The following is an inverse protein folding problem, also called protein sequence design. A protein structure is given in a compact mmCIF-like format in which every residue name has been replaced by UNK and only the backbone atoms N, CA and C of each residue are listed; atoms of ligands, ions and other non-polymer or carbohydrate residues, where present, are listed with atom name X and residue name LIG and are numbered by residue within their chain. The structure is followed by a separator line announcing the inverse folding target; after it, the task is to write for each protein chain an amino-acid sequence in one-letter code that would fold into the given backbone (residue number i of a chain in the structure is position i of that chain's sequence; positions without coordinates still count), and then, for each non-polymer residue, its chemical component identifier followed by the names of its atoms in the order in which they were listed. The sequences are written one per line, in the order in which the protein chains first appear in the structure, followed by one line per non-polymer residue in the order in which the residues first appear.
data_IF_363647181112
#
_entry.id   IF_363647181112
#
_cell.length_a   1.000
_cell.length_b   1.000
_cell.length_c   1.000
_cell.angle_alpha   90.00
_cell.angle_beta   90.00
_cell.angle_gamma   90.00
#
_symmetry.space_group_name_H-M   'P 1'
#
loop_
_entity.id
_entity.type
_entity.pdbx_description
1 polymer ?
#
# COMPACT_ATOMS: atom_id res chain seq x y z
N UNK A 1 19.14 11.25 -13.25
CA UNK A 1 19.00 10.13 -13.35
C UNK A 1 17.07 10.03 -14.20
N UNK A 2 17.06 9.27 -15.44
CA UNK A 2 15.73 9.29 -16.14
C UNK A 2 14.44 9.34 -15.40
N UNK A 3 13.69 9.49 -15.40
CA UNK A 3 12.04 9.18 -15.28
C UNK A 3 11.78 8.21 -15.10
N UNK A 4 11.72 7.41 -15.93
CA UNK A 4 11.84 5.86 -16.10
C UNK A 4 12.77 5.04 -14.73
N UNK A 5 13.69 5.45 -14.82
CA UNK A 5 14.68 4.58 -14.00
C UNK A 5 14.01 5.42 -12.14
N UNK A 6 13.89 6.20 -11.84
CA UNK A 6 13.27 7.06 -10.64
C UNK A 6 11.96 6.01 -10.80
N UNK A 7 11.13 6.00 -11.34
CA UNK A 7 9.78 5.30 -11.28
C UNK A 7 10.03 3.82 -10.94
N UNK A 8 10.93 3.49 -11.21
CA UNK A 8 11.82 1.71 -11.17
C UNK A 8 11.90 1.70 -10.04
N UNK A 9 12.90 2.83 -9.56
CA UNK A 9 13.34 2.69 -7.94
C UNK A 9 12.29 2.68 -7.08
N UNK A 10 11.24 3.50 -6.61
CA UNK A 10 10.21 3.62 -6.20
C UNK A 10 9.28 2.63 -6.12
N UNK A 11 9.13 1.82 -7.51
CA UNK A 11 8.18 0.60 -6.83
C UNK A 11 9.38 -0.79 -6.70
N UNK A 12 10.50 -0.96 -7.13
CA UNK A 12 11.11 -1.66 -6.51
C UNK A 12 11.85 -1.36 -4.78
N UNK A 13 11.54 -0.05 -4.13
CA UNK A 13 11.40 -0.23 -3.04
C UNK A 13 10.24 -0.31 -2.14
N UNK A 14 9.17 -0.39 -3.09
CA UNK A 14 7.75 -0.87 -2.71
C UNK A 14 7.74 -1.93 -2.45
N UNK A 15 8.67 -2.96 -2.85
CA UNK A 15 8.50 -4.31 -2.85
C UNK A 15 9.36 -4.79 -1.36
N UNK A 16 10.08 -4.48 -1.02
CA UNK A 16 10.30 -4.08 0.18
C UNK A 16 9.26 -3.87 1.38
N UNK A 17 9.50 -2.43 1.06
CA UNK A 17 8.70 -1.61 2.20
C UNK A 17 7.30 -1.86 2.60
N UNK A 18 6.52 -2.38 1.47
CA UNK A 18 4.92 -2.72 1.46
C UNK A 18 4.43 -3.54 2.43
N UNK A 19 5.47 -4.65 2.21
CA UNK A 19 5.18 -6.76 3.23
C UNK A 19 5.46 -6.00 4.53
N UNK A 20 6.75 -4.80 4.77
CA UNK A 20 7.53 -4.88 5.91
C UNK A 20 6.09 -3.54 6.80
N UNK A 21 5.35 -2.70 6.09
CA UNK A 21 4.75 -1.81 6.48
C UNK A 21 3.42 -2.98 6.81
N UNK A 22 2.63 -3.38 6.26
CA UNK A 22 1.65 -4.36 6.05
C UNK A 22 1.83 -5.05 7.50
N UNK A 23 3.25 -5.38 7.62
CA UNK A 23 3.30 -6.49 8.87
C UNK A 23 3.11 -5.79 10.13
N UNK A 24 3.80 -4.37 10.47
CA UNK A 24 3.27 -3.50 11.33
C UNK A 24 1.75 -2.79 11.14
N UNK A 25 1.00 -2.97 10.69
CA UNK A 25 -0.46 -2.66 9.98
C UNK A 25 -0.71 -3.47 10.67
N UNK A 26 -0.68 -5.02 10.75
CA UNK A 26 -1.22 -6.14 11.11
C UNK A 26 -0.52 -6.36 12.59
N UNK A 27 0.47 -5.89 12.93
CA UNK A 27 0.45 -5.99 14.37
C UNK A 27 -0.26 -4.72 15.45
N UNK A 28 0.14 -3.77 14.48
CA UNK A 28 -0.84 -2.57 15.23
C UNK A 28 -2.30 -2.86 15.32
N UNK A 29 -3.46 -3.21 14.21
CA UNK A 29 -4.25 -3.78 14.13
C UNK A 29 -4.65 -5.10 15.37
N UNK A 30 -4.21 -5.83 15.68
CA UNK A 30 -4.34 -6.95 16.43
C UNK A 30 -4.22 -6.62 18.08
N UNK A 31 -3.32 -5.37 17.98
CA UNK A 31 -2.59 -4.21 19.49
C UNK A 31 -4.01 -3.33 19.92
N UNK A 32 -4.58 -3.04 18.70
CA UNK A 32 -5.28 -1.75 18.59
C UNK A 32 -6.76 -2.71 19.40
N UNK A 33 -6.74 -3.64 18.25
CA UNK A 33 -8.44 -4.51 18.71
C UNK A 33 -8.14 -5.06 20.08
N UNK A 34 -7.27 -5.57 21.02
CA UNK A 34 -7.11 -5.90 22.32
C UNK A 34 -7.37 -4.91 22.77
N UNK A 35 -6.60 -3.69 22.68
CA UNK A 35 -7.07 -2.71 23.47
C UNK A 35 -8.25 -1.71 23.63
N UNK A 36 -9.20 -2.29 22.13
CA UNK A 36 -10.53 -1.67 22.01
C UNK A 36 -11.53 -2.41 22.73
N UNK A 37 -11.50 -3.18 23.29
CA UNK A 37 -12.35 -4.41 23.66
C UNK A 37 -11.78 -4.52 25.34
N UNK A 38 -10.88 -3.64 25.52
CA UNK A 38 -10.58 -3.46 27.46
C UNK A 38 -11.91 -2.26 27.26
N UNK A 39 -12.62 -2.80 28.56
CA UNK A 39 -13.60 -1.58 29.45
C UNK A 39 -12.90 -0.49 29.95
N UNK A 40 -11.82 -0.50 30.50
CA UNK A 40 -11.24 0.53 31.25
C UNK A 40 -10.43 1.68 30.02
N UNK A 41 -10.43 0.95 28.91
CA UNK A 41 -9.90 2.06 27.66
C UNK A 41 -10.71 3.08 27.42
N UNK A 42 -10.88 4.72 28.05
CA UNK A 42 -11.68 5.51 27.59
C UNK A 42 -11.75 6.01 25.76
N UNK A 43 -13.08 6.13 25.93
CA UNK A 43 -13.51 6.08 24.48
C UNK A 43 -12.77 6.99 23.43
N UNK A 44 -12.37 8.21 23.63
CA UNK A 44 -11.30 8.72 22.59
C UNK A 44 -10.04 8.25 22.97
N UNK A 45 -9.18 7.23 23.44
CA UNK A 45 -8.34 6.43 23.27
C UNK A 45 -8.51 5.41 22.23
N UNK A 46 -9.97 4.37 22.70
CA UNK A 46 -10.61 3.64 21.58
C UNK A 46 -10.99 4.34 19.57
N UNK A 47 -11.07 5.52 19.87
CA UNK A 47 -11.20 6.61 18.45
C UNK A 47 -10.21 6.64 18.06
N UNK A 48 -9.37 7.03 18.41
CA UNK A 48 -8.04 7.60 18.48
C UNK A 48 -6.78 6.54 18.06
N UNK A 49 -6.73 4.86 18.43
CA UNK A 49 -5.90 4.33 18.50
C UNK A 49 -6.53 4.26 16.79
N UNK A 50 -8.16 3.49 16.60
CA UNK A 50 -8.35 3.03 15.38
C UNK A 50 -8.61 4.20 14.13
N UNK A 51 -8.61 5.34 14.17
CA UNK A 51 -7.88 6.32 13.29
C UNK A 51 -6.55 6.71 13.09
N UNK A 52 -5.32 5.75 13.87
CA UNK A 52 -4.11 5.73 13.55
C UNK A 52 -4.05 4.54 12.62
N UNK A 53 -4.76 3.81 13.37
CA UNK A 53 -4.60 1.99 12.17
C UNK A 53 -5.28 2.69 10.48
N UNK A 54 -6.04 3.14 10.58
CA UNK A 54 -6.76 3.80 9.15
C UNK A 54 -5.96 5.00 8.28
N UNK A 55 -4.86 5.41 9.19
CA UNK A 55 -4.35 6.61 8.93
C UNK A 55 -2.89 5.93 8.03
N UNK A 56 -2.65 4.56 8.94
CA UNK A 56 -1.54 3.75 8.29
C UNK A 56 -1.86 3.09 6.95
N UNK A 57 -2.96 2.25 6.99
CA UNK A 57 -3.24 1.90 5.79
C UNK A 57 -3.40 2.96 4.80
N UNK A 58 -3.44 3.94 4.97
CA UNK A 58 -3.98 4.98 3.44
C UNK A 58 -2.40 5.37 3.32
N UNK A 59 -1.26 5.49 4.53
CA UNK A 59 -0.02 5.77 3.79
C UNK A 59 0.53 4.95 3.11
N UNK A 60 0.24 3.52 3.33
CA UNK A 60 0.69 2.04 3.13
C UNK A 60 0.35 1.75 0.85
N UNK A 61 -1.18 2.38 0.90
CA UNK A 61 -1.47 2.59 -0.48
C UNK A 61 -1.20 4.00 -1.27
N UNK A 62 -0.67 4.36 -0.53
CA UNK A 62 0.17 6.21 -1.01
C UNK A 62 1.04 5.54 -1.61
N UNK A 63 2.24 4.29 -1.18
CA UNK A 63 3.01 4.35 -1.98
C UNK A 63 3.35 3.49 -3.06
N UNK A 64 2.75 2.32 -3.19
CA UNK A 64 2.11 1.80 -4.50
C UNK A 64 1.63 2.79 -5.80
N UNK A 65 0.69 3.43 -5.18
CA UNK A 65 -0.12 4.60 -5.65
C UNK A 65 0.96 5.48 -6.44
N UNK A 66 1.79 5.92 -5.96
CA UNK A 66 2.71 7.19 -6.66
C UNK A 66 3.53 6.07 -7.41
N UNK A 67 4.00 5.35 -6.98
CA UNK A 67 4.70 4.20 -8.23
C UNK A 67 4.25 4.01 -9.50
N UNK A 68 2.75 3.82 -9.19
CA UNK A 68 2.32 3.58 -10.25
C UNK A 68 1.62 5.22 -11.01
N UNK A 69 1.53 6.21 -10.66
CA UNK A 69 1.14 7.69 -11.31
C UNK A 69 2.77 8.01 -11.74
N UNK A 70 4.03 7.75 -11.07
CA UNK A 70 5.34 7.72 -11.91
C UNK A 70 5.47 7.29 -13.04
N UNK A 71 5.05 5.69 -12.92
CA UNK A 71 5.41 4.79 -14.12
C UNK A 71 4.43 5.38 -15.38
N UNK A 72 2.96 5.57 -14.84
CA UNK A 72 2.15 5.86 -16.26
C UNK A 72 2.36 7.46 -16.95
N UNK A 73 3.31 8.12 -15.52
CA UNK A 73 3.16 9.71 -16.63
C UNK A 73 4.99 9.82 -17.26
N UNK A 74 5.69 8.32 -17.08
CA UNK A 74 6.97 8.25 -17.61
C UNK A 74 6.61 7.63 -18.82
N UNK A 75 5.47 6.60 -18.85
CA UNK A 75 5.16 6.10 -20.29
C UNK A 75 4.34 6.86 -21.42
N UNK A 76 3.88 8.16 -20.35
CA UNK A 76 3.04 8.86 -21.68
C UNK A 76 3.83 9.85 -22.29
N UNK A 77 4.74 10.34 -21.50
CA UNK A 77 5.96 11.14 -21.90
C UNK A 77 6.64 10.82 -22.89
N UNK A 78 6.91 8.90 -22.72
CA UNK A 78 7.46 8.11 -23.98
C UNK A 78 6.80 7.82 -25.18
N UNK A 79 5.67 7.86 -24.99
CA UNK A 79 4.37 7.95 -26.06
C UNK A 79 4.15 9.01 -26.87
N UNK A 80 4.52 10.31 -25.96
CA UNK A 80 4.63 11.73 -27.32
C UNK A 80 5.99 11.90 -27.52
N UNK A 81 6.83 11.05 -27.47
CA UNK A 81 8.45 11.46 -28.53
C UNK A 81 8.02 10.63 -29.17
N UNK A 82 8.60 11.43 -30.28
CA UNK A 82 8.68 10.37 -31.71
C UNK A 82 10.02 9.82 -31.88
N UNK A 83 10.95 9.85 -30.87
CA UNK A 83 12.20 9.00 -30.95
C UNK A 83 12.15 7.74 -30.60
N UNK A 84 12.55 6.83 -30.49
CA UNK A 84 13.13 5.56 -30.29
C UNK A 84 13.65 5.56 -28.40
N UNK A 85 12.62 5.57 -27.77
CA UNK A 85 13.25 6.08 -25.92
C UNK A 85 13.57 4.57 -25.68
N UNK A 86 14.94 4.49 -25.08
CA UNK A 86 15.22 4.03 -24.27
C UNK A 86 15.05 4.01 -23.00
N UNK A 87 14.18 3.22 -22.54
CA UNK A 87 13.13 3.47 -21.01
C UNK A 87 11.92 2.86 -20.82
N UNK A 88 11.49 2.83 -22.27
CA UNK A 88 10.10 2.25 -22.52
C UNK A 88 9.39 1.00 -21.50
N UNK A 89 10.70 0.31 -21.34
CA UNK A 89 10.47 -1.42 -20.73
C UNK A 89 10.35 -1.17 -19.49
N UNK A 90 11.37 0.01 -18.80
CA UNK A 90 11.41 0.58 -17.94
C UNK A 90 10.27 0.75 -16.93
N UNK A 91 9.81 2.03 -17.80
CA UNK A 91 8.69 2.85 -17.40
C UNK A 91 7.12 1.24 -17.43
N UNK A 92 6.81 0.28 -18.17
CA UNK A 92 6.06 -0.51 -17.95
C UNK A 92 6.26 -1.44 -16.97
N UNK A 93 7.64 -1.84 -16.70
CA UNK A 93 7.79 -2.68 -15.45
C UNK A 93 7.75 -1.89 -14.10
N UNK A 94 8.09 -1.02 -14.06
CA UNK A 94 7.38 -0.18 -12.77
C UNK A 94 5.50 0.10 -12.12
N UNK A 95 5.30 0.45 -13.51
CA UNK A 95 3.33 0.08 -13.68
C UNK A 95 2.83 -1.27 -13.00
N UNK A 96 4.07 -2.21 -13.73
CA UNK A 96 3.25 -3.42 -13.47
C UNK A 96 3.75 -3.99 -11.78
N UNK A 97 5.01 -3.80 -11.21
CA UNK A 97 5.33 -3.76 -10.25
C UNK A 97 4.45 -3.42 -8.83
N UNK A 98 4.11 -1.69 -9.41
CA UNK A 98 3.16 -1.08 -8.40
C UNK A 98 1.86 -1.81 -8.50
N UNK A 99 1.22 -2.25 -9.61
CA UNK A 99 0.15 -2.41 -9.92
C UNK A 99 0.08 -3.71 -8.96
N UNK A 100 0.97 -4.59 -9.15
CA UNK A 100 0.44 -5.65 -8.11
C UNK A 100 0.84 -5.26 -6.48
N UNK A 101 1.99 -4.84 -6.39
CA UNK A 101 1.57 -4.18 -4.75
C UNK A 101 0.39 -3.60 -4.74
N UNK A 102 -0.41 -2.67 -5.22
CA UNK A 102 -1.01 -1.77 -4.75
C UNK A 102 -2.53 -3.03 -5.05
N UNK A 103 -2.76 -3.65 -5.68
CA UNK A 103 -3.76 -4.85 -5.55
C UNK A 103 -3.55 -5.76 -4.20
N UNK A 104 -1.85 -5.98 -3.95
CA UNK A 104 -2.22 -7.07 -2.63
C UNK A 104 -1.90 -5.94 -1.01
N UNK A 105 -1.60 -4.64 -1.38
CA UNK A 105 -2.07 -3.98 -0.39
C UNK A 105 -3.59 -3.77 -0.04
N UNK A 106 -4.27 -3.36 -1.23
CA UNK A 106 -5.72 -3.55 -1.32
C UNK A 106 -6.70 -4.86 -0.44
N UNK A 107 -5.94 -6.12 -1.03
CA UNK A 107 -6.67 -7.29 -0.69
C UNK A 107 -6.15 -7.61 0.83
N UNK A 108 -5.05 -7.23 1.44
CA UNK A 108 -4.89 -7.12 2.85
C UNK A 108 -5.73 -6.17 3.60
N UNK A 109 -6.01 -5.30 3.13
CA UNK A 109 -6.58 -3.73 3.82
C UNK A 109 -8.40 -4.61 3.43
N UNK A 110 -8.96 -5.07 2.80
CA UNK A 110 -10.37 -5.97 2.70
C UNK A 110 -10.18 -6.84 3.79
N UNK A 111 -9.40 -7.48 4.19
CA UNK A 111 -9.14 -8.92 5.01
C UNK A 111 -9.00 -8.38 6.46
N UNK A 112 -8.42 -7.20 6.48
CA UNK A 112 -8.18 -6.64 8.10
C UNK A 112 -9.99 -5.90 8.05
N UNK A 113 -10.45 -5.59 7.23
CA UNK A 113 -11.76 -4.83 7.06
C UNK A 113 -12.99 -5.96 7.85
N UNK A 114 -12.64 -7.14 6.83
CA UNK A 114 -13.67 -8.16 7.61
C UNK A 114 -13.70 -8.88 8.70
N UNK A 115 -12.05 -8.79 9.14
CA UNK A 115 -11.79 -9.42 10.62
C UNK A 115 -12.12 -8.46 12.00
N UNK A 116 -12.31 -7.63 11.52
CA UNK A 116 -12.91 -6.23 12.03
C UNK A 116 -14.30 -6.17 12.35
N UNK A 117 -14.86 -6.77 11.12
CA UNK A 117 -16.18 -6.92 11.07
C UNK A 117 -16.66 -7.93 11.78
N UNK A 118 -15.43 -9.06 11.98
CA UNK A 118 -15.95 -10.34 12.69
C UNK A 118 -17.06 -11.46 11.94
N UNK A 119 -16.68 -10.49 10.33
CA UNK A 119 -16.89 -11.63 8.83
C UNK A 119 -16.25 -12.51 9.36
N UNK A 120 -14.85 -12.26 9.31
CA UNK A 120 -13.90 -13.76 8.72
C UNK A 120 -13.19 -13.91 9.77
N UNK A 121 -12.38 -15.23 10.47
CA UNK A 121 -11.25 -15.31 11.58
C UNK A 121 -9.95 -15.81 11.20
N UNK A 122 -8.32 -15.67 11.32
CA UNK A 122 -7.55 -15.88 11.41
C UNK A 122 -7.55 -17.50 10.84
N UNK A 123 -8.44 -17.86 11.20
CA UNK A 123 -9.05 -19.63 10.61
C UNK A 123 -9.21 -19.74 9.00
N UNK A 124 -10.11 -18.05 8.70
CA UNK A 124 -10.64 -18.28 7.42
C UNK A 124 -11.88 -17.68 7.57
N UNK A 125 -12.22 -17.46 6.67
CA UNK A 125 -13.90 -17.23 5.93
C UNK A 125 -14.16 -18.27 4.55
#
# INVERSE_FOLDING_TARGET
MATSSKALLVALVGVIACPLLIGIEVVTFVLVGMGTFDEDNPLFGKVATSAAVILMGAVILALPVTAFMMGARARNAIRSSDAFVAGASKALASQVIAGILAAGVVIVQIILILLASRVCSLDGC
#
